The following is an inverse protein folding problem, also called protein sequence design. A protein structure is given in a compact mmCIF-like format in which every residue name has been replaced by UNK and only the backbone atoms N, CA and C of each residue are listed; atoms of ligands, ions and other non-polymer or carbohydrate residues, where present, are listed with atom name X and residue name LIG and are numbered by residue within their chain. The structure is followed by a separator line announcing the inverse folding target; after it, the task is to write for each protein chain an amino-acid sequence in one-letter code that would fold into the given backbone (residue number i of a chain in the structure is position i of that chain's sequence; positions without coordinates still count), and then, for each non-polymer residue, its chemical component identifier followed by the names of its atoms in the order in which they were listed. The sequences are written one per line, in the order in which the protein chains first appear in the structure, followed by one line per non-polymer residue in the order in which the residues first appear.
data_IF_199903716814
#
_entry.id   IF_199903716814
#
_cell.length_a   1.000
_cell.length_b   1.000
_cell.length_c   1.000
_cell.angle_alpha   90.00
_cell.angle_beta   90.00
_cell.angle_gamma   90.00
#
_symmetry.space_group_name_H-M   'P 1'
#
loop_
_entity.id
_entity.type
_entity.pdbx_description
1 polymer ?
#
# COMPACT_ATOMS: atom_id res chain seq x y z
N UNK A 1 11.66 16.23 12.49
CA UNK A 1 11.25 16.00 10.31
C UNK A 1 10.65 14.61 10.82
N UNK A 2 10.05 13.94 10.27
CA UNK A 2 9.44 12.74 9.91
C UNK A 2 10.00 11.86 9.31
N UNK A 3 10.26 10.40 10.05
CA UNK A 3 10.84 9.73 9.59
C UNK A 3 10.37 8.40 8.79
N UNK A 4 9.19 8.72 7.96
CA UNK A 4 8.13 8.08 7.12
C UNK A 4 7.49 8.58 6.49
N UNK A 5 7.48 8.70 5.53
CA UNK A 5 6.28 9.49 4.66
C UNK A 5 5.17 7.85 3.98
N UNK A 6 3.97 7.80 4.25
CA UNK A 6 3.34 6.38 3.56
C UNK A 6 1.96 7.34 2.83
N UNK A 7 1.57 6.49 2.14
CA UNK A 7 0.44 6.73 0.71
C UNK A 7 -0.39 5.40 1.29
N UNK A 8 -1.89 5.77 1.36
CA UNK A 8 -2.89 4.95 1.85
C UNK A 8 -4.06 5.04 0.72
N UNK A 9 -5.20 4.44 -0.13
CA UNK A 9 -5.89 5.11 -0.85
C UNK A 9 -7.33 4.91 0.46
N UNK A 10 -8.68 5.34 0.00
CA UNK A 10 -9.68 6.00 0.90
C UNK A 10 -10.23 4.72 1.44
N UNK A 11 -10.29 3.49 0.76
CA UNK A 11 -10.49 2.01 0.29
C UNK A 11 -9.30 0.79 1.25
N UNK A 12 -8.47 2.15 1.97
CA UNK A 12 -7.79 1.14 3.22
C UNK A 12 -7.70 1.45 4.39
N UNK A 13 -7.55 -0.14 5.21
CA UNK A 13 -7.56 -0.15 6.51
C UNK A 13 -6.11 0.11 7.10
N UNK A 14 -6.15 0.72 8.38
CA UNK A 14 -4.41 0.83 8.39
C UNK A 14 -4.23 0.47 9.98
N UNK A 15 -3.81 -0.45 10.57
CA UNK A 15 -3.42 -0.75 11.76
C UNK A 15 -1.82 -0.07 12.05
N UNK A 16 -2.12 1.38 12.74
CA UNK A 16 -0.99 2.14 12.93
C UNK A 16 -0.44 1.52 13.74
N UNK A 17 -0.58 1.19 15.09
CA UNK A 17 0.33 0.83 15.97
C UNK A 17 1.17 -0.60 15.13
N UNK A 18 0.72 -1.37 14.22
CA UNK A 18 1.42 -2.60 13.88
C UNK A 18 2.07 -1.88 12.91
N UNK A 19 1.71 -1.02 12.00
CA UNK A 19 2.27 -0.42 10.82
C UNK A 19 3.84 0.37 11.29
N UNK A 20 3.66 1.05 12.45
CA UNK A 20 4.97 1.74 12.90
C UNK A 20 5.74 0.66 13.24
N UNK A 21 5.56 -0.70 13.86
CA UNK A 21 6.37 -1.44 14.42
C UNK A 21 7.28 -2.01 13.41
N UNK A 22 6.51 -2.34 12.00
CA UNK A 22 6.73 -2.30 10.88
C UNK A 22 7.97 -2.03 10.46
N UNK A 23 7.96 -0.63 10.20
CA UNK A 23 8.72 0.64 9.61
C UNK A 23 9.99 0.97 10.93
N UNK A 24 9.49 0.70 12.32
CA UNK A 24 10.81 0.20 13.00
C UNK A 24 12.43 -0.61 12.88
N UNK A 25 11.44 -1.79 11.67
CA UNK A 25 12.56 -2.85 11.65
C UNK A 25 13.91 -2.37 10.44
N UNK A 26 13.82 -0.89 10.23
CA UNK A 26 13.93 -0.28 8.57
C UNK A 26 14.95 1.03 9.49
N UNK A 27 16.09 1.06 8.99
CA UNK A 27 16.72 2.62 9.66
C UNK A 27 16.00 3.32 8.17
N UNK A 28 15.28 4.43 9.28
CA UNK A 28 14.89 5.57 8.51
C UNK A 28 15.48 6.45 7.73
N UNK A 29 17.64 6.41 8.26
CA UNK A 29 18.56 6.84 7.20
C UNK A 29 19.16 6.35 6.03
N UNK A 30 18.65 5.39 5.70
CA UNK A 30 18.51 4.40 5.05
C UNK A 30 17.26 4.73 4.06
N UNK A 31 17.94 4.39 1.90
CA UNK A 31 16.77 4.65 1.43
C UNK A 31 16.31 3.62 0.89
N UNK A 32 14.91 3.20 1.56
CA UNK A 32 14.00 2.49 1.51
C UNK A 32 12.67 2.96 0.74
N UNK A 33 12.05 2.35 -0.19
CA UNK A 33 10.74 2.09 -1.08
C UNK A 33 10.72 0.99 -0.15
N UNK A 34 9.41 0.36 0.44
CA UNK A 34 8.33 -0.39 0.82
C UNK A 34 7.04 -0.13 0.86
N UNK A 35 6.37 -1.66 -0.39
CA UNK A 35 5.13 -1.89 -0.52
C UNK A 35 5.08 -3.23 -1.49
N UNK A 36 4.12 -3.45 -1.70
CA UNK A 36 3.87 -4.82 -2.17
C UNK A 36 3.52 -4.37 -3.58
N UNK A 37 3.97 -5.40 -4.62
CA UNK A 37 3.37 -5.99 -5.86
C UNK A 37 1.96 -6.49 -6.25
N UNK A 38 0.96 -5.87 -6.75
CA UNK A 38 0.11 -6.54 -7.49
C UNK A 38 0.46 -7.18 -8.68
N UNK A 39 1.55 -7.37 -9.32
CA UNK A 39 1.66 -7.85 -10.71
C UNK A 39 2.67 -8.97 -10.50
N UNK A 40 1.98 -9.87 -11.93
CA UNK A 40 2.45 -10.83 -12.16
C UNK A 40 4.04 -11.11 -12.58
N UNK A 41 4.31 -10.03 -12.96
CA UNK A 41 5.19 -9.76 -13.67
C UNK A 41 6.20 -8.33 -13.50
N UNK A 42 7.20 -8.00 -13.89
CA UNK A 42 8.02 -6.90 -13.70
C UNK A 42 7.76 -5.63 -14.63
N UNK A 43 7.02 -4.57 -14.32
CA UNK A 43 7.00 -3.37 -15.29
C UNK A 43 8.30 -2.94 -16.67
N UNK A 44 8.19 -2.78 -17.37
CA UNK A 44 9.26 -2.37 -18.31
C UNK A 44 8.52 -1.43 -18.94
N UNK A 45 9.35 0.05 -18.68
CA UNK A 45 9.49 1.60 -19.50
C UNK A 45 10.12 1.46 -20.03
N UNK A 46 9.74 1.99 -22.08
CA UNK A 46 11.09 1.75 -22.80
C UNK A 46 10.86 3.61 -22.94
N UNK A 47 11.94 4.39 -22.50
CA UNK A 47 12.32 5.44 -22.17
C UNK A 47 13.38 6.00 -23.42
N UNK A 48 13.03 5.19 -24.75
CA UNK A 48 14.32 5.39 -25.31
C UNK A 48 15.73 5.23 -25.01
N UNK A 49 16.10 4.86 -23.89
CA UNK A 49 17.49 4.68 -23.64
C UNK A 49 17.57 2.80 -23.81
N UNK A 50 18.59 2.46 -23.93
CA UNK A 50 18.67 1.06 -23.74
C UNK A 50 19.20 0.65 -22.17
N UNK A 51 18.57 1.56 -20.93
CA UNK A 51 19.41 1.37 -19.94
C UNK A 51 18.00 1.05 -18.98
N UNK A 52 16.86 1.17 -19.59
CA UNK A 52 15.83 0.92 -18.22
C UNK A 52 14.99 -0.32 -18.44
N UNK A 53 15.54 -1.07 -17.17
CA UNK A 53 15.34 -1.91 -16.46
C UNK A 53 14.11 -2.43 -16.28
N UNK A 54 13.81 -3.72 -16.10
CA UNK A 54 12.37 -4.57 -15.67
C UNK A 54 12.50 -3.91 -14.41
N UNK A 55 11.64 -3.35 -13.46
CA UNK A 55 10.80 -3.00 -12.14
C UNK A 55 10.03 -3.33 -11.74
N UNK A 56 10.04 -3.78 -10.51
CA UNK A 56 8.90 -4.16 -9.40
C UNK A 56 8.46 -2.61 -9.07
N UNK A 57 7.16 -2.34 -8.69
CA UNK A 57 6.47 -1.38 -7.96
C UNK A 57 5.39 -1.78 -7.10
N UNK A 58 5.37 -0.62 -6.16
CA UNK A 58 4.34 -0.78 -4.78
C UNK A 58 3.15 -0.58 -5.24
N UNK A 59 2.06 -1.16 -5.09
CA UNK A 59 0.76 -1.48 -5.96
C UNK A 59 0.21 0.13 -4.57
N UNK A 60 -0.64 0.92 -5.55
CA UNK A 60 -1.04 2.20 -4.39
C UNK A 60 -1.88 1.72 -3.22
N UNK A 61 -2.43 0.80 -3.74
CA UNK A 61 -4.12 0.19 -2.92
C UNK A 61 -3.74 -0.70 -1.96
N UNK A 62 -2.40 -1.23 -1.89
CA UNK A 62 -1.96 -1.79 -0.61
C UNK A 62 -1.28 -0.96 0.46
N UNK A 63 -1.03 0.06 -0.13
CA UNK A 63 -0.29 0.92 0.27
C UNK A 63 1.29 0.91 0.79
N UNK A 64 2.37 2.51 0.48
CA UNK A 64 3.55 2.64 0.27
C UNK A 64 4.00 3.26 1.06
N UNK A 65 5.47 2.70 1.58
CA UNK A 65 6.11 3.53 2.17
C UNK A 65 7.51 4.35 1.99
N UNK A 66 7.72 5.32 2.24
CA UNK A 66 9.39 5.64 1.52
C UNK A 66 10.07 6.34 2.72
N UNK A 67 11.28 6.04 3.06
CA UNK A 67 12.11 6.31 4.09
C UNK A 67 12.45 7.90 3.99
N UNK A 68 12.60 8.54 5.15
CA UNK A 68 13.13 9.96 4.89
C UNK A 68 14.22 9.73 4.43
N UNK A 69 15.30 9.05 4.13
CA UNK A 69 16.52 8.71 3.33
C UNK A 69 15.72 9.22 1.63
N UNK A 70 15.05 8.01 1.29
CA UNK A 70 14.34 7.57 -0.38
C UNK A 70 13.65 8.98 -0.32
N UNK A 71 12.87 9.81 0.61
CA UNK A 71 12.16 10.86 0.11
C UNK A 71 12.86 12.48 -0.35
N UNK A 72 14.00 12.36 1.08
CA UNK A 72 15.06 13.34 0.35
C UNK A 72 16.04 12.93 -0.94
N UNK A 73 16.10 11.85 -1.63
CA UNK A 73 16.66 11.56 -2.56
C UNK A 73 15.91 11.94 -3.59
N UNK A 74 14.43 11.49 -3.69
CA UNK A 74 13.51 11.78 -4.51
C UNK A 74 13.00 13.27 -5.01
N UNK A 75 13.41 14.27 -3.52
CA UNK A 75 12.58 15.14 -3.39
C UNK A 75 13.12 16.24 -4.84
N UNK A 76 14.07 16.47 -5.35
CA UNK A 76 14.75 17.14 -6.39
C UNK A 76 13.84 16.97 -7.69
N UNK A 77 13.37 15.47 -7.77
CA UNK A 77 12.69 15.28 -9.02
C UNK A 77 11.57 15.04 -8.96
N UNK A 78 10.77 15.35 -7.71
CA UNK A 78 8.86 15.31 -7.09
C UNK A 78 8.91 16.89 -7.73
N UNK A 79 9.58 17.52 -6.73
CA UNK A 79 9.22 19.28 -6.72
C UNK A 79 9.32 19.45 -8.35
N UNK A 80 8.45 21.32 -8.17
CA UNK A 80 7.96 21.98 -9.30
C UNK A 80 7.77 21.46 -10.69
N UNK A 81 6.75 20.20 -10.09
CA UNK A 81 5.95 19.92 -11.19
C UNK A 81 6.75 17.86 -11.90
N UNK A 82 7.71 18.15 -11.01
CA UNK A 82 8.56 16.89 -12.04
C UNK A 82 7.76 15.69 -11.84
N UNK A 83 7.31 15.35 -10.89
CA UNK A 83 6.67 14.24 -10.85
C UNK A 83 5.31 13.86 -11.55
N UNK A 84 4.89 14.78 -12.18
CA UNK A 84 3.75 14.86 -12.70
C UNK A 84 4.41 15.22 -14.44
N UNK A 85 5.62 15.41 -14.75
CA UNK A 85 6.09 15.51 -15.82
C UNK A 85 6.53 14.12 -16.13
N UNK A 86 7.05 13.25 -15.14
CA UNK A 86 7.47 12.46 -15.19
C UNK A 86 6.20 11.16 -15.30
N UNK A 87 5.23 11.39 -14.65
CA UNK A 87 3.60 10.39 -14.95
C UNK A 87 3.70 10.86 -17.09
N UNK A 88 3.13 12.24 -17.08
CA UNK A 88 2.85 12.55 -18.05
C UNK A 88 3.26 12.08 -19.65
N UNK A 89 5.17 11.81 -19.07
CA UNK A 89 5.92 11.20 -20.41
C UNK A 89 5.44 10.00 -21.07
N UNK A 90 5.11 9.21 -20.03
CA UNK A 90 4.95 8.24 -20.66
C UNK A 90 3.62 7.52 -20.20
N UNK A 91 2.94 8.42 -19.73
CA UNK A 91 1.35 8.10 -19.17
C UNK A 91 1.22 6.63 -18.32
N UNK A 92 1.79 6.59 -17.54
CA UNK A 92 2.05 5.71 -16.44
C UNK A 92 0.74 6.51 -15.73
N UNK A 93 -0.02 5.22 -14.51
CA UNK A 93 -0.53 5.56 -13.70
C UNK A 93 0.45 5.96 -12.54
N UNK A 94 -0.19 6.58 -11.36
CA UNK A 94 0.85 7.07 -10.15
C UNK A 94 2.08 6.40 -9.29
N UNK A 95 1.38 5.18 -9.04
CA UNK A 95 2.31 3.87 -8.35
C UNK A 95 3.49 3.24 -9.11
N UNK A 96 2.86 3.44 -10.94
CA UNK A 96 3.65 2.80 -11.59
C UNK A 96 4.63 3.77 -12.16
N UNK A 97 4.16 5.37 -11.93
CA UNK A 97 5.45 6.39 -11.93
C UNK A 97 6.44 6.09 -11.00
N UNK A 98 5.76 6.26 -9.73
CA UNK A 98 6.28 5.84 -8.61
C UNK A 98 7.43 4.95 -7.83
N UNK A 99 7.18 3.77 -8.79
CA UNK A 99 8.22 2.98 -8.73
C UNK A 99 8.91 2.66 -9.93
N UNK A 100 8.95 3.89 -11.33
CA UNK A 100 10.22 3.97 -12.01
C UNK A 100 10.69 4.84 -11.26
N UNK A 101 10.23 6.04 -10.68
CA UNK A 101 11.05 6.86 -10.37
C UNK A 101 12.36 6.50 -9.29
N UNK A 102 11.45 5.59 -8.26
CA UNK A 102 12.25 4.55 -7.46
C UNK A 102 13.77 3.77 -8.23
N UNK A 103 13.16 2.96 -8.78
CA UNK A 103 13.92 1.63 -9.59
C UNK A 103 15.25 2.42 -10.48
N UNK A 104 14.27 3.47 -11.38
CA UNK A 104 14.83 3.35 -12.52
C UNK A 104 15.87 4.69 -12.69
N UNK A 105 15.39 5.99 -12.20
CA UNK A 105 16.06 7.31 -12.05
C UNK A 105 16.72 7.17 -10.51
N UNK A 106 16.53 6.41 -9.08
CA UNK A 106 17.11 6.85 -8.27
C UNK A 106 17.97 5.76 -7.81
N UNK A 107 17.95 4.11 -8.53
CA UNK A 107 18.14 3.23 -7.90
C UNK A 107 17.90 2.31 -6.66
N UNK A 108 16.80 2.94 -5.57
CA UNK A 108 15.91 2.45 -4.91
C UNK A 108 15.11 1.39 -5.21
N UNK A 109 15.37 -0.17 -4.89
CA UNK A 109 14.72 -0.94 -5.29
C UNK A 109 13.36 -1.25 -4.34
N UNK A 110 12.33 -1.80 -4.84
CA UNK A 110 11.19 -2.22 -4.27
C UNK A 110 11.62 -2.95 -3.00
N UNK A 111 11.36 -2.84 -1.49
CA UNK A 111 11.34 -3.81 -0.52
C UNK A 111 10.10 -4.31 0.05
N UNK A 112 9.83 -5.53 -0.41
CA UNK A 112 8.34 -6.00 -0.31
C UNK A 112 8.34 -6.16 1.07
N UNK A 113 6.57 -5.67 1.29
CA UNK A 113 6.23 -6.20 2.68
C UNK A 113 4.87 -7.00 2.38
N UNK A 114 5.08 -8.13 2.57
CA UNK A 114 4.14 -9.45 2.24
C UNK A 114 2.95 -9.45 3.07
N UNK A 115 2.55 -8.70 4.29
CA UNK A 115 1.80 -8.32 5.22
C UNK A 115 0.77 -6.82 4.70
N UNK A 116 0.97 -6.18 3.50
CA UNK A 116 0.51 -5.07 3.04
C UNK A 116 -0.76 -5.69 2.29
N UNK A 117 -2.03 -5.10 1.79
CA UNK A 117 -2.73 -6.09 1.23
C UNK A 117 -3.61 -5.17 0.00
N UNK A 118 -3.92 -5.02 -0.95
CA UNK A 118 -4.62 -4.70 -1.99
C UNK A 118 -5.82 -5.38 -2.02
N UNK A 119 -7.08 -4.89 -2.40
CA UNK A 119 -8.30 -5.36 -3.34
C UNK A 119 -8.00 -6.02 -4.24
N UNK A 120 -6.75 -6.03 -5.04
CA UNK A 120 -5.99 -7.22 -6.55
C UNK A 120 -5.65 -7.99 -5.78
N UNK A 121 -5.48 -8.51 -4.68
CA UNK A 121 -5.57 -10.04 -4.09
C UNK A 121 -6.88 -10.57 -3.25
N UNK A 122 -6.74 -12.02 -3.37
CA UNK A 122 -7.43 -13.14 -2.58
C UNK A 122 -7.28 -12.50 -0.98
N UNK A 123 -8.04 -11.67 -0.66
CA UNK A 123 -8.62 -11.05 1.43
C UNK A 123 -9.10 -12.13 1.88
N UNK A 124 -10.26 -12.66 1.00
CA UNK A 124 -10.88 -14.26 2.08
C UNK A 124 -10.11 -15.15 2.54
N UNK A 125 -8.77 -15.08 1.97
CA UNK A 125 -7.62 -16.23 2.06
C UNK A 125 -7.29 -15.68 3.85
N UNK A 126 -6.98 -14.95 3.35
CA UNK A 126 -6.59 -14.34 4.88
C UNK A 126 -6.51 -14.87 6.44
N UNK A 127 -6.66 -15.83 6.76
CA UNK A 127 -7.33 -16.29 8.39
C UNK A 127 -7.39 -15.34 9.42
N UNK A 128 -8.81 -15.21 10.08
CA UNK A 128 -8.91 -14.09 10.90
C UNK A 128 -8.13 -14.35 11.94
N UNK A 129 -7.31 -15.03 12.82
CA UNK A 129 -6.09 -15.41 13.49
C UNK A 129 -5.29 -14.26 13.20
N UNK A 130 -4.60 -14.04 11.53
CA UNK A 130 -3.94 -13.60 11.10
C UNK A 130 -4.11 -12.12 11.11
N UNK A 131 -5.07 -11.60 11.15
CA UNK A 131 -5.81 -10.19 10.52
C UNK A 131 -4.90 -9.63 11.46
N UNK A 132 -4.80 -9.67 12.86
CA UNK A 132 -4.19 -8.87 13.74
C UNK A 132 -2.05 -8.45 13.46
N UNK A 133 -1.97 -9.24 12.40
CA UNK A 133 -0.47 -9.37 12.05
C UNK A 133 -0.54 -8.42 10.89
N UNK A 134 -1.90 -8.04 9.94
CA UNK A 134 -1.41 -7.44 8.86
C UNK A 134 -2.10 -5.44 9.16
N UNK A 135 -0.24 -5.18 8.72
CA UNK A 135 -0.86 -3.76 9.26
C UNK A 135 -1.96 -2.58 8.10
N UNK A 136 -1.52 -3.56 6.88
CA UNK A 136 -2.47 -2.86 5.57
C UNK A 136 -3.40 -3.60 4.86
N UNK A 137 -4.69 -3.91 5.00
CA UNK A 137 -5.96 -4.43 4.66
C UNK A 137 -6.79 -3.12 3.91
N UNK A 138 -6.81 -3.70 2.64
CA UNK A 138 -7.48 -3.09 1.74
C UNK A 138 -9.51 -4.04 1.93
N UNK A 139 -10.39 -3.61 0.73
CA UNK A 139 -11.52 -3.60 0.58
C UNK A 139 -12.29 -3.18 -0.74
N UNK A 140 -12.79 -4.20 -1.41
CA UNK A 140 -13.23 -3.73 -2.58
C UNK A 140 -13.84 -4.59 -3.60
N UNK A 141 -14.16 -4.14 -5.12
CA UNK A 141 -14.98 -5.08 -5.95
C UNK A 141 -13.43 -5.46 -6.79
N UNK A 142 -13.22 -6.86 -6.66
CA UNK A 142 -12.03 -7.51 -7.79
C UNK A 142 -12.76 -7.39 -9.35
N UNK A 143 -12.04 -7.47 -10.13
CA UNK A 143 -12.48 -6.64 -11.76
C UNK A 143 -13.41 -8.31 -12.30
N UNK A 144 -14.60 -8.03 -11.86
CA UNK A 144 -15.59 -8.31 -12.93
C UNK A 144 -16.51 -10.10 -11.67
N UNK A 145 -16.02 -9.91 -10.10
CA UNK A 145 -16.15 -10.58 -9.25
C UNK A 145 -17.07 -9.88 -7.88
N UNK A 146 -17.66 -10.62 -6.72
CA UNK A 146 -18.05 -10.27 -5.75
C UNK A 146 -17.44 -9.25 -5.11
N UNK A 147 -18.21 -8.65 -3.77
CA UNK A 147 -17.38 -7.84 -2.90
C UNK A 147 -15.87 -8.62 -2.48
N UNK A 148 -14.61 -8.28 -2.77
CA UNK A 148 -13.28 -8.92 -2.73
C UNK A 148 -12.82 -8.35 -1.19
N UNK A 149 -13.68 -9.16 0.03
CA UNK A 149 -13.45 -8.53 1.73
C UNK A 149 -12.70 -9.56 2.31
N UNK A 150 -12.09 -9.49 3.76
CA UNK A 150 -11.46 -10.20 4.74
C UNK A 150 -12.80 -11.46 5.14
N UNK A 151 -12.13 -12.57 5.61
CA UNK A 151 -13.01 -13.46 6.02
C UNK A 151 -13.63 -12.77 7.66
N UNK A 152 -13.90 -11.92 7.75
CA UNK A 152 -14.51 -11.70 8.95
C UNK A 152 -15.88 -11.60 9.04
N UNK A 153 -16.86 -12.02 10.15
CA UNK A 153 -17.77 -11.77 10.15
C UNK A 153 -18.61 -10.23 10.10
N UNK A 154 -19.43 -9.99 9.65
CA UNK A 154 -20.15 -8.41 10.11
C UNK A 154 -21.05 -8.26 11.11
N UNK A 155 -20.01 -7.43 11.82
CA UNK A 155 -20.86 -6.98 13.05
C UNK A 155 -21.51 -6.00 13.18
N UNK A 156 -21.39 -5.14 12.29
CA UNK A 156 -22.12 -4.00 11.76
C UNK A 156 -22.90 -4.59 10.72
N UNK A 157 -24.23 -4.01 10.53
CA UNK A 157 -25.09 -3.83 8.75
C UNK A 157 -24.17 -3.49 8.06
N UNK A 158 -24.01 -4.17 6.60
CA UNK A 158 -23.02 -4.18 5.42
C UNK A 158 -23.11 -2.77 4.99
N UNK A 159 -24.45 -2.01 5.02
CA UNK A 159 -24.40 -0.69 4.57
C UNK A 159 -23.98 0.48 5.30
N UNK A 160 -23.72 -0.05 6.87
CA UNK A 160 -22.84 1.10 7.27
C UNK A 160 -21.12 0.38 7.61
N UNK A 161 -20.99 -0.74 7.10
CA UNK A 161 -19.60 -1.43 7.11
C UNK A 161 -19.74 -2.14 6.03
N UNK A 162 -19.11 -1.16 4.70
CA UNK A 162 -19.22 -2.51 3.34
C UNK A 162 -18.40 -3.12 3.02
N UNK A 163 -16.91 -2.33 3.49
CA UNK A 163 -15.24 -2.76 3.77
C UNK A 163 -15.13 -3.49 4.83
N UNK A 164 -16.33 -4.02 5.92
CA UNK A 164 -16.10 -4.64 7.26
C UNK A 164 -15.00 -4.06 8.30
N UNK A 165 -14.56 -2.58 7.51
CA UNK A 165 -13.35 -1.92 8.26
C UNK A 165 -14.01 -1.94 10.12
N UNK A 166 -15.44 -1.43 10.07
CA UNK A 166 -15.41 -1.37 11.26
C UNK A 166 -15.71 -2.65 12.53
N UNK A 167 -16.03 -3.77 11.29
CA UNK A 167 -15.84 -4.91 12.04
C UNK A 167 -14.79 -5.37 12.77
N UNK A 168 -13.99 -5.00 11.59
CA UNK A 168 -12.48 -5.46 11.73
C UNK A 168 -11.05 -4.55 13.27
N UNK A 169 -11.96 -3.00 13.20
CA UNK A 169 -11.60 -2.75 14.18
C UNK A 169 -11.71 -3.12 15.51
N UNK A 170 -13.34 -3.78 15.76
CA UNK A 170 -13.46 -4.07 16.93
C UNK A 170 -13.17 -5.47 16.67
N UNK A 171 -12.76 -5.73 16.04
CA UNK A 171 -11.60 -7.40 15.92
C UNK A 171 -10.25 -7.61 16.64
N UNK A 172 -10.07 -6.30 16.16
CA UNK A 172 -8.35 -5.95 16.46
C UNK A 172 -8.18 -5.26 17.95
N UNK A 173 -9.67 -4.04 17.89
CA UNK A 173 -9.40 -3.36 19.32
C UNK A 173 -10.64 -3.49 20.06
N UNK A 174 -11.16 -4.62 20.91
CA UNK A 174 -12.81 -5.08 21.16
C UNK A 174 -12.67 -3.43 22.17
N UNK A 175 -11.66 -3.13 23.16
CA UNK A 175 -12.05 -2.04 23.89
C UNK A 175 -12.53 -0.76 22.95
N UNK A 176 -12.38 -0.64 21.99
CA UNK A 176 -12.51 0.46 21.36
C UNK A 176 -14.38 0.81 20.76
N UNK A 177 -14.93 -0.52 20.98
CA UNK A 177 -16.12 -0.72 20.56
C UNK A 177 -17.34 -0.31 21.28
N UNK A 178 -18.43 -0.21 20.43
CA UNK A 178 -19.63 0.49 21.26
C UNK A 178 -20.34 -0.47 20.51
N UNK A 179 -20.73 -1.40 21.93
CA UNK A 179 -21.50 -2.47 21.78
C UNK A 179 -22.98 -2.41 21.28
N UNK A 180 -23.42 -1.25 21.60
CA UNK A 180 -24.94 -0.97 21.78
C UNK A 180 -25.22 -1.00 19.86
N UNK A 181 -24.18 -0.88 19.26
CA UNK A 181 -24.27 -0.74 17.92
C UNK A 181 -24.06 -1.97 16.69
N UNK A 182 -23.86 -3.18 17.54
CA UNK A 182 -23.42 -4.30 16.68
C UNK A 182 -24.68 -5.18 16.92
N UNK A 183 -24.90 -6.08 15.41
CA UNK A 183 -26.06 -6.99 14.88
C UNK A 183 -26.46 -7.74 15.93
#
# INVERSE_FOLDING_TARGET
MNEWSCHFDDDNYVNVPLLKQELLKFDYNIPYYLGKTSTAEPMTVYDGSAASKPFWFGTGGAGVCLSQAALQKATPRILNNGFRTLAGKFRLPDDVTLGFLMVNVLGIELTEMKNFHSHLETLYIIPIEELQYQPVLSGGTMQYENDNLISLPHLYEPRQDPLKFRSLHCHLFPEKCDVNNIL
#
